data_IF_957150067855
#
_entry.id   IF_957150067855
#
_cell.length_a   1.000
_cell.length_b   1.000
_cell.length_c   1.000
_cell.angle_alpha   90.00
_cell.angle_beta   90.00
_cell.angle_gamma   90.00
#
_symmetry.space_group_name_H-M   'P 1'
#
loop_
_entity.id
_entity.type
_entity.pdbx_description
1 polymer ?
#
# COMPACT_ATOMS: atom_id res chain seq x y z
N UNK A 1 34.60 -28.86 -9.17
CA UNK A 1 34.33 -27.86 -8.47
C UNK A 1 33.27 -26.94 -8.56
N UNK A 2 31.92 -26.52 -7.51
CA UNK A 2 31.62 -25.20 -8.40
C UNK A 2 31.75 -24.29 -6.53
N UNK A 3 32.64 -23.13 -7.82
CA UNK A 3 32.50 -22.05 -6.38
C UNK A 3 31.19 -21.47 -6.32
N UNK A 4 31.02 -22.18 -4.98
CA UNK A 4 29.88 -21.63 -3.79
C UNK A 4 30.73 -19.86 -3.23
N UNK A 5 30.32 -18.82 -4.13
CA UNK A 5 30.66 -17.32 -3.69
C UNK A 5 29.95 -17.30 -2.56
N UNK A 6 30.67 -17.21 -1.54
CA UNK A 6 29.97 -17.21 -0.07
C UNK A 6 29.35 -15.40 -0.69
N UNK A 7 27.99 -15.28 -0.69
CA UNK A 7 27.32 -14.43 -0.67
C UNK A 7 27.51 -13.39 0.71
N UNK A 8 28.48 -12.62 1.15
CA UNK A 8 28.38 -12.13 2.27
C UNK A 8 26.88 -11.52 3.02
N UNK A 9 26.79 -11.96 3.96
CA UNK A 9 25.35 -12.26 4.69
C UNK A 9 25.49 -10.47 4.58
N UNK A 10 24.47 -10.03 3.98
CA UNK A 10 24.03 -8.61 3.83
C UNK A 10 23.13 -8.20 5.40
N UNK A 11 23.51 -6.95 6.01
CA UNK A 11 23.24 -6.30 7.21
C UNK A 11 22.12 -5.37 6.50
N UNK A 12 21.26 -5.11 7.91
CA UNK A 12 20.07 -4.10 7.38
C UNK A 12 21.58 -2.50 7.73
N UNK A 13 22.79 -2.80 8.05
CA UNK A 13 23.03 -1.31 8.37
C UNK A 13 23.77 -1.11 7.08
N UNK A 14 25.02 -2.52 6.31
CA UNK A 14 24.97 -1.89 4.86
C UNK A 14 23.87 -1.77 3.80
N UNK A 15 22.79 -1.82 3.72
CA UNK A 15 21.71 -1.99 3.28
C UNK A 15 21.22 -0.12 3.21
N UNK A 16 21.31 0.34 4.70
CA UNK A 16 21.10 1.48 4.90
C UNK A 16 22.32 2.75 4.42
N UNK A 17 23.15 2.07 4.28
CA UNK A 17 24.11 2.64 4.30
C UNK A 17 24.21 3.04 3.02
N UNK A 18 23.74 2.24 2.19
CA UNK A 18 23.78 2.26 0.96
C UNK A 18 22.25 3.04 0.24
N UNK A 19 21.50 3.11 1.19
CA UNK A 19 20.39 3.94 0.88
C UNK A 19 21.15 5.21 0.93
N UNK A 20 21.82 5.97 1.76
CA UNK A 20 22.33 7.02 2.29
C UNK A 20 23.10 7.92 1.36
N UNK A 21 24.12 6.75 0.12
CA UNK A 21 23.99 7.80 -0.92
C UNK A 21 23.32 8.12 -2.05
N UNK A 22 22.09 8.48 -2.03
CA UNK A 22 20.77 9.05 -2.23
C UNK A 22 20.04 9.95 -1.65
N UNK A 23 20.96 10.58 -0.44
CA UNK A 23 19.88 11.43 0.49
C UNK A 23 19.71 12.76 -0.70
N UNK A 24 19.02 13.24 -0.54
CA UNK A 24 18.53 14.67 -1.18
C UNK A 24 18.36 15.58 -0.02
N UNK A 25 19.12 16.42 0.84
CA UNK A 25 18.74 17.11 1.68
C UNK A 25 17.23 18.21 1.57
N UNK A 26 17.00 18.54 0.11
CA UNK A 26 15.57 19.39 -0.03
C UNK A 26 14.81 19.01 0.20
N UNK A 27 15.25 17.23 0.06
CA UNK A 27 13.60 15.80 0.23
C UNK A 27 13.28 16.07 1.10
N UNK A 28 14.64 15.81 2.17
CA UNK A 28 14.74 15.83 3.55
C UNK A 28 14.06 16.76 4.52
N UNK A 29 14.10 17.75 4.20
CA UNK A 29 13.18 18.86 4.48
C UNK A 29 11.78 19.25 4.29
N UNK A 30 11.39 18.61 2.68
CA UNK A 30 10.37 19.03 2.18
C UNK A 30 9.52 17.54 2.86
N UNK A 31 10.18 16.40 2.58
CA UNK A 31 8.87 14.44 3.42
C UNK A 31 8.08 14.81 4.20
N UNK A 32 8.39 15.18 5.26
CA UNK A 32 8.01 15.37 6.87
C UNK A 32 7.15 16.27 6.57
N UNK A 33 6.71 17.26 6.04
CA UNK A 33 5.73 18.33 5.77
C UNK A 33 4.59 17.66 4.96
N UNK A 34 5.14 17.03 3.49
CA UNK A 34 4.06 16.37 2.22
C UNK A 34 3.34 14.81 3.54
N UNK A 35 3.94 13.79 4.43
CA UNK A 35 3.84 12.79 4.73
C UNK A 35 3.26 13.17 6.36
N UNK A 36 3.03 14.50 6.86
CA UNK A 36 1.95 14.62 7.76
C UNK A 36 2.90 14.58 9.24
N UNK A 37 3.93 14.20 9.00
CA UNK A 37 4.49 14.38 10.46
C UNK A 37 4.67 15.16 11.91
N UNK A 38 3.74 16.13 11.86
CA UNK A 38 3.23 16.77 12.88
C UNK A 38 2.63 16.09 14.10
N UNK A 39 2.70 16.66 15.00
CA UNK A 39 1.35 16.21 16.21
C UNK A 39 0.30 16.32 15.96
N UNK A 40 -0.74 14.90 16.45
CA UNK A 40 -1.75 14.76 15.81
C UNK A 40 -2.38 14.06 14.31
N UNK A 41 -1.15 14.65 13.89
CA UNK A 41 -1.27 13.65 12.19
C UNK A 41 -0.77 12.46 11.88
N UNK A 42 -1.27 11.63 10.98
CA UNK A 42 -1.26 10.32 10.57
C UNK A 42 0.08 9.63 10.48
N UNK A 43 1.33 10.61 10.22
CA UNK A 43 2.85 10.30 10.18
C UNK A 43 3.11 10.65 11.47
N UNK A 44 2.70 11.30 12.14
CA UNK A 44 3.45 11.86 13.41
C UNK A 44 4.87 11.11 14.36
N UNK A 45 5.65 11.56 13.97
CA UNK A 45 7.07 10.73 14.54
C UNK A 45 7.88 10.25 13.62
N UNK A 46 6.99 9.97 12.40
CA UNK A 46 8.09 9.30 10.95
C UNK A 46 9.11 10.35 10.96
N UNK A 47 10.53 9.69 10.08
CA UNK A 47 11.51 10.43 9.80
C UNK A 47 11.92 10.11 8.66
N UNK A 48 12.55 10.87 7.49
CA UNK A 48 12.98 10.62 6.23
C UNK A 48 14.44 10.78 6.08
N UNK A 49 14.90 10.37 6.05
CA UNK A 49 16.08 10.49 4.74
C UNK A 49 16.56 11.47 3.92
N UNK A 50 14.98 11.38 3.18
CA UNK A 50 15.37 12.37 2.15
C UNK A 50 15.69 11.77 0.45
N UNK A 51 14.77 10.76 0.48
CA UNK A 51 15.43 9.44 -0.57
C UNK A 51 14.10 9.71 -1.08
N UNK A 52 14.26 9.46 -2.98
CA UNK A 52 12.98 9.49 -3.83
C UNK A 52 13.01 7.73 -4.06
N UNK A 53 11.35 8.19 -4.34
CA UNK A 53 11.03 6.22 -4.59
C UNK A 53 12.14 5.54 -5.65
N UNK A 54 11.90 6.27 -6.97
CA UNK A 54 12.68 5.65 -7.57
C UNK A 54 14.09 4.74 -7.24
N UNK A 55 14.65 5.76 -6.26
CA UNK A 55 16.47 5.38 -5.95
C UNK A 55 15.98 4.59 -4.82
N UNK A 56 15.10 4.14 -4.10
CA UNK A 56 15.03 3.05 -2.92
C UNK A 56 14.18 2.03 -3.40
N UNK A 57 13.99 1.92 -5.11
CA UNK A 57 13.84 0.54 -5.55
C UNK A 57 15.27 0.30 -6.73
N UNK A 58 15.81 1.24 -6.52
CA UNK A 58 16.99 0.54 -7.11
C UNK A 58 18.22 -0.41 -5.62
N UNK A 59 17.93 0.14 -4.77
CA UNK A 59 18.51 -0.47 -3.37
C UNK A 59 17.58 -1.81 -3.05
N UNK A 60 16.36 -1.52 -2.86
CA UNK A 60 15.34 -2.58 -2.90
C UNK A 60 15.80 -3.63 -4.11
N UNK A 61 15.65 -3.55 -5.13
CA UNK A 61 16.23 -4.81 -6.38
C UNK A 61 17.31 -4.97 -6.18
N UNK A 62 18.35 -5.26 -5.62
CA UNK A 62 19.54 -5.69 -5.31
C UNK A 62 19.65 -6.58 -4.72
N UNK A 63 19.15 -6.33 -3.38
CA UNK A 63 18.80 -6.44 -1.82
C UNK A 63 17.84 -7.73 -1.73
N UNK A 64 17.13 -8.05 -2.40
CA UNK A 64 15.78 -8.66 -2.48
C UNK A 64 15.99 -10.03 -1.97
N UNK A 65 17.23 -10.58 -1.90
CA UNK A 65 17.59 -12.20 -1.80
C UNK A 65 17.55 -11.95 -0.05
N UNK A 66 18.02 -10.81 0.48
CA UNK A 66 18.09 -10.83 2.19
C UNK A 66 16.84 -11.40 2.83
N UNK A 67 18.03 -12.24 4.19
CA UNK A 67 17.17 -12.94 4.86
C UNK A 67 16.13 -11.83 5.59
N UNK A 68 15.07 -12.72 5.94
CA UNK A 68 13.73 -11.99 7.05
C UNK A 68 13.95 -11.42 7.90
N UNK A 69 15.00 -11.78 8.96
CA UNK A 69 15.96 -11.02 9.86
C UNK A 69 16.23 -9.37 9.75
N UNK A 70 17.14 -9.47 8.03
CA UNK A 70 17.34 -8.24 7.65
C UNK A 70 16.32 -7.18 7.61
N UNK A 71 15.06 -7.82 6.69
CA UNK A 71 13.70 -7.46 6.71
C UNK A 71 12.91 -6.62 8.16
N UNK A 72 13.13 -7.67 9.07
CA UNK A 72 12.31 -6.96 9.99
C UNK A 72 13.42 -5.50 10.82
N UNK A 73 14.73 -6.29 11.08
CA UNK A 73 15.95 -4.42 11.33
C UNK A 73 15.28 -3.79 10.92
N UNK A 74 15.28 -3.76 9.35
CA UNK A 74 14.56 -2.81 7.98
C UNK A 74 13.50 -1.95 8.90
N UNK A 75 12.72 -2.49 8.92
CA UNK A 75 11.14 -2.59 9.11
C UNK A 75 11.32 -1.50 10.42
N UNK A 76 12.14 -2.12 11.33
CA UNK A 76 12.21 -1.70 12.70
C UNK A 76 12.93 0.04 12.69
N UNK A 77 13.60 0.11 11.92
CA UNK A 77 14.39 1.55 11.02
C UNK A 77 13.41 2.74 11.93
N UNK A 78 13.91 4.17 12.15
CA UNK A 78 13.35 5.11 12.46
C UNK A 78 12.95 5.58 10.84
N UNK A 79 14.05 5.51 10.37
CA UNK A 79 14.03 6.00 8.76
C UNK A 79 12.49 5.39 8.05
N UNK A 80 11.92 6.40 7.30
CA UNK A 80 10.82 5.74 6.58
C UNK A 80 11.17 5.20 5.18
N UNK A 81 12.71 5.43 4.64
CA UNK A 81 13.03 4.71 3.25
C UNK A 81 13.94 3.66 3.64
N UNK A 82 13.92 3.48 5.24
CA UNK A 82 14.08 2.17 5.34
C UNK A 82 13.32 1.10 5.16
N UNK A 83 12.48 1.40 5.63
CA UNK A 83 11.23 0.31 6.01
C UNK A 83 10.33 0.69 4.31
N UNK A 84 10.24 1.36 3.73
CA UNK A 84 9.89 1.71 2.29
C UNK A 84 10.82 0.06 1.67
N UNK A 85 12.41 0.33 1.71
CA UNK A 85 13.45 -0.32 1.32
C UNK A 85 13.10 -1.83 1.26
N UNK A 86 12.60 -2.39 2.54
CA UNK A 86 12.11 -3.73 2.73
C UNK A 86 10.82 -4.27 2.41
N UNK A 87 9.48 -3.62 2.56
CA UNK A 87 8.50 -3.47 1.68
C UNK A 87 8.96 -4.12 -0.01
N UNK A 88 9.36 -2.85 -0.29
CA UNK A 88 9.69 -3.30 -1.98
C UNK A 88 10.45 -4.41 -2.17
N UNK A 89 11.66 -4.71 -1.47
CA UNK A 89 12.33 -5.71 -0.98
C UNK A 89 11.75 -7.01 -1.27
N UNK A 90 10.26 -7.14 -0.28
CA UNK A 90 9.28 -8.34 -0.28
C UNK A 90 8.78 -8.16 -1.23
N UNK A 91 7.99 -7.05 -2.43
CA UNK A 91 7.76 -7.17 -3.62
C UNK A 91 8.29 -7.63 -4.73
N UNK A 92 9.90 -7.41 -4.60
CA UNK A 92 10.73 -7.94 -5.54
C UNK A 92 10.98 -9.36 -5.67
N UNK A 93 11.01 -9.99 -4.21
CA UNK A 93 11.36 -11.44 -4.14
C UNK A 93 10.05 -11.89 -4.53
N UNK A 94 8.70 -11.52 -3.92
CA UNK A 94 7.40 -12.30 -3.97
C UNK A 94 7.48 -12.28 -5.78
N UNK A 95 7.87 -11.64 -6.51
CA UNK A 95 7.37 -12.15 -7.98
C UNK A 95 8.01 -12.97 -8.54
N UNK A 96 9.34 -13.76 -8.06
CA UNK A 96 10.17 -14.47 -8.59
C UNK A 96 10.05 -15.71 -7.77
N UNK A 97 9.15 -15.99 -7.15
CA UNK A 97 9.14 -16.69 -5.83
C UNK A 97 8.42 -18.31 -6.16
N UNK A 98 8.25 -19.34 -5.65
CA UNK A 98 7.36 -20.26 -5.68
C UNK A 98 6.33 -19.78 -5.03
N UNK A 99 5.27 -20.76 -4.80
CA UNK A 99 4.06 -20.75 -3.71
C UNK A 99 4.31 -20.44 -2.14
N UNK A 100 5.07 -21.54 -2.25
CA UNK A 100 5.70 -22.12 -0.39
C UNK A 100 6.38 -20.25 -0.21
N UNK A 101 6.95 -19.64 -0.48
CA UNK A 101 7.72 -18.83 -0.39
C UNK A 101 6.70 -17.64 -0.45
N UNK A 102 6.06 -17.50 -1.61
CA UNK A 102 5.02 -16.37 -1.48
C UNK A 102 3.83 -16.56 -0.16
N UNK A 103 3.85 -17.60 0.11
CA UNK A 103 2.82 -17.79 1.37
C UNK A 103 4.03 -17.26 2.50
N UNK A 104 5.20 -17.52 2.59
CA UNK A 104 6.05 -17.17 3.75
C UNK A 104 6.14 -15.40 3.83
N UNK A 105 5.87 -14.50 2.66
CA UNK A 105 6.21 -13.75 2.43
C UNK A 105 5.04 -12.71 3.27
N UNK A 106 3.99 -13.35 2.51
CA UNK A 106 2.72 -12.67 2.79
C UNK A 106 2.13 -13.05 4.56
N UNK A 107 2.50 -13.87 5.05
CA UNK A 107 2.21 -14.69 6.40
C UNK A 107 3.56 -12.85 7.54
N UNK A 108 4.48 -13.26 6.66
CA UNK A 108 5.90 -12.08 7.19
C UNK A 108 5.39 -10.73 7.45
N UNK A 109 4.30 -10.73 5.57
CA UNK A 109 4.34 -8.96 5.65
C UNK A 109 2.59 -8.82 6.77
N UNK A 110 1.98 -9.85 6.82
CA UNK A 110 0.79 -9.61 8.19
C UNK A 110 1.31 -9.21 9.15
N UNK A 111 2.97 -9.79 9.64
CA UNK A 111 3.11 -9.85 10.89
C UNK A 111 4.16 -7.89 11.32
N UNK A 112 3.96 -7.60 9.97
CA UNK A 112 5.09 -6.43 10.11
C UNK A 112 3.89 -4.77 10.30
N UNK A 113 2.87 -5.01 10.00
CA UNK A 113 1.87 -3.97 9.41
C UNK A 113 1.97 -2.63 10.41
N UNK A 114 2.03 -3.17 11.55
CA UNK A 114 2.37 -1.91 13.00
C UNK A 114 3.74 -0.68 12.05
N UNK A 115 4.39 -1.36 11.72
CA UNK A 115 5.60 -0.99 11.33
C UNK A 115 5.39 -0.17 9.35
N UNK A 116 4.09 -0.71 9.09
CA UNK A 116 3.97 0.22 8.03
C UNK A 116 2.64 0.82 7.53
N UNK A 117 3.65 2.04 8.25
CA UNK A 117 2.64 3.27 8.76
C UNK A 117 2.31 4.23 7.94
N UNK A 118 2.00 3.86 6.97
CA UNK A 118 2.11 5.38 6.12
C UNK A 118 1.49 4.47 4.92
N UNK A 119 0.97 5.78 4.13
CA UNK A 119 -0.21 5.05 3.10
C UNK A 119 0.34 4.72 1.85
N UNK A 120 1.86 5.74 1.38
CA UNK A 120 2.55 5.27 0.31
C UNK A 120 3.56 3.59 0.44
N UNK A 121 4.11 3.03 1.90
CA UNK A 121 4.26 1.84 2.53
C UNK A 121 3.07 1.37 2.03
N UNK A 122 1.85 1.20 1.98
CA UNK A 122 0.98 0.69 2.05
C UNK A 122 0.79 0.37 0.36
N UNK A 123 0.40 1.61 -0.19
CA UNK A 123 0.23 1.46 -1.61
C UNK A 123 1.00 0.83 -2.43
N UNK A 124 2.40 1.07 -1.89
CA UNK A 124 3.35 0.26 -2.96
C UNK A 124 3.66 -1.13 -2.74
N UNK A 125 3.26 -2.09 -1.79
CA UNK A 125 3.31 -2.84 -1.16
C UNK A 125 2.31 -4.08 -1.04
N UNK A 126 1.38 -3.38 -0.52
CA UNK A 126 -0.06 -4.35 -0.45
C UNK A 126 -0.34 -4.97 -1.82
N UNK A 127 -1.04 -4.34 -2.80
CA UNK A 127 -1.32 -4.85 -4.18
C UNK A 127 -0.09 -5.88 -4.85
N UNK A 128 1.03 -5.75 -4.37
CA UNK A 128 1.75 -6.56 -5.38
C UNK A 128 2.42 -7.49 -3.90
N UNK A 129 1.71 -7.78 -3.00
CA UNK A 129 1.99 -8.99 -2.01
C UNK A 129 0.63 -9.51 -1.31
N UNK A 130 -0.04 -9.09 -0.41
CA UNK A 130 -1.77 -9.19 -0.28
C UNK A 130 -2.51 -9.48 -1.74
N UNK A 131 -2.71 -8.56 -2.32
CA UNK A 131 -3.45 -8.64 -3.62
C UNK A 131 -2.91 -9.68 -4.47
N UNK A 132 -1.91 -9.99 -4.77
CA UNK A 132 -1.11 -10.75 -5.42
C UNK A 132 -1.59 -12.43 -4.88
N UNK A 133 -1.28 -12.70 -3.23
CA UNK A 133 -1.73 -13.34 -2.85
C UNK A 133 -2.74 -14.26 -2.84
N UNK A 134 -3.91 -13.46 -2.29
CA UNK A 134 -5.37 -13.70 -2.38
C UNK A 134 -6.17 -13.82 -3.85
N UNK A 135 -4.89 -13.37 -5.06
CA UNK A 135 -5.92 -13.72 -5.93
C UNK A 135 -7.14 -15.17 -6.47
N UNK A 136 -6.12 -16.13 -6.09
CA UNK A 136 -6.91 -17.72 -6.37
C UNK A 136 -7.25 -18.24 -4.40
N UNK A 137 -7.42 -17.46 -3.72
CA UNK A 137 -7.51 -17.95 -2.31
C UNK A 137 -8.53 -17.46 -1.37
N UNK A 138 -8.68 -18.08 -0.39
CA UNK A 138 -10.13 -17.25 0.52
C UNK A 138 -9.65 -15.37 1.00
N UNK A 139 -10.10 -14.90 1.52
CA UNK A 139 -10.12 -13.29 1.79
C UNK A 139 -10.96 -12.89 2.87
N UNK A 140 -11.12 -13.86 3.57
CA UNK A 140 -11.29 -13.08 4.73
C UNK A 140 -10.61 -12.80 5.57
N UNK A 141 -9.13 -12.76 4.93
CA UNK A 141 -8.08 -11.79 5.92
C UNK A 141 -7.93 -10.00 5.48
N UNK A 142 -8.52 -9.75 4.69
CA UNK A 142 -9.13 -8.38 3.78
C UNK A 142 -10.22 -7.64 4.84
N UNK A 143 -11.12 -8.90 5.46
CA UNK A 143 -11.97 -8.32 6.08
C UNK A 143 -11.97 -8.19 7.43
N UNK A 144 -10.84 -8.84 8.02
CA UNK A 144 -10.34 -8.88 9.34
C UNK A 144 -9.76 -8.05 9.69
N UNK A 145 -8.81 -7.16 8.49
CA UNK A 145 -7.96 -6.20 8.05
C UNK A 145 -9.01 -4.98 8.40
N UNK A 146 -10.09 -5.27 7.73
CA UNK A 146 -11.45 -3.64 7.27
C UNK A 146 -11.59 -3.40 8.83
N UNK A 147 -11.75 -4.78 9.39
CA UNK A 147 -12.33 -4.38 11.18
C UNK A 147 -11.30 -3.82 12.30
N UNK A 148 -10.14 -3.82 12.20
CA UNK A 148 -9.08 -3.56 12.70
C UNK A 148 -8.99 -2.12 13.13
N UNK A 149 -8.83 -1.67 14.29
CA UNK A 149 -8.78 -0.33 14.80
C UNK A 149 -7.18 0.29 14.17
N UNK A 150 -6.02 -0.26 13.70
CA UNK A 150 -5.38 0.23 12.66
C UNK A 150 -5.76 1.11 11.30
N UNK A 151 -5.43 2.00 11.46
CA UNK A 151 -6.06 2.69 9.96
C UNK A 151 -4.89 1.67 8.93
N UNK A 152 -3.71 1.54 9.33
CA UNK A 152 -2.35 0.81 7.65
C UNK A 152 -3.39 -0.41 7.50
N UNK A 153 -3.93 -1.44 8.15
CA UNK A 153 -4.45 -2.63 8.24
C UNK A 153 -6.26 -2.57 7.28
N UNK A 154 -6.53 -1.60 7.68
CA UNK A 154 -7.60 -1.08 6.73
C UNK A 154 -7.42 -0.53 5.64
N UNK A 155 -6.65 0.38 5.49
CA UNK A 155 -5.67 0.92 4.07
C UNK A 155 -5.49 -0.82 2.91
N UNK A 156 -4.48 -1.61 3.87
CA UNK A 156 -4.09 -2.84 3.38
C UNK A 156 -4.93 -3.68 3.11
N UNK A 157 -6.16 -3.81 3.47
CA UNK A 157 -7.86 -4.36 3.26
C UNK A 157 -7.94 -4.03 1.60
N UNK A 158 -8.25 -2.38 1.88
CA UNK A 158 -8.98 -1.73 0.32
C UNK A 158 -7.86 -1.69 -0.67
N UNK A 159 -6.66 -1.49 -0.64
CA UNK A 159 -5.77 -0.95 -1.02
C UNK A 159 -5.08 -2.43 -1.76
N UNK A 160 -5.42 -3.23 -1.26
CA UNK A 160 -5.57 -5.32 -1.87
C UNK A 160 -5.95 -5.12 -3.24
N UNK A 161 -7.62 -4.66 -3.05
CA UNK A 161 -8.31 -5.04 -4.03
C UNK A 161 -7.55 -4.77 -5.43
N UNK A 162 -6.68 -3.72 -5.55
CA UNK A 162 -6.14 -3.27 -6.94
C UNK A 162 -6.30 -4.34 -7.89
N UNK A 163 -5.08 -5.18 -7.10
CA UNK A 163 -4.97 -6.48 -7.82
C UNK A 163 -6.25 -7.37 -8.53
N UNK A 164 -6.95 -7.69 -7.38
CA UNK A 164 -8.42 -8.07 -7.70
C UNK A 164 -9.13 -7.45 -9.37
N UNK A 165 -9.30 -6.40 -8.66
CA UNK A 165 -9.95 -5.19 -9.96
C UNK A 165 -9.14 -5.42 -11.08
N UNK A 166 -8.11 -5.53 -11.04
CA UNK A 166 -7.21 -5.76 -12.61
C UNK A 166 -7.30 -6.87 -13.22
N UNK A 167 -7.93 -8.11 -12.51
CA UNK A 167 -8.10 -9.57 -13.11
C UNK A 167 -10.31 -9.61 -13.36
N UNK A 168 -10.75 -8.19 -13.31
CA UNK A 168 -11.89 -7.87 -13.55
C UNK A 168 -13.32 -9.06 -12.42
N UNK A 169 -12.21 -8.82 -10.69
CA UNK A 169 -12.53 -9.17 -9.95
C UNK A 169 -13.08 -8.37 -8.86
N UNK A 170 -14.14 -7.84 -8.66
CA UNK A 170 -15.09 -6.75 -7.95
C UNK A 170 -15.67 -6.73 -6.90
N UNK A 171 -16.28 -8.17 -6.44
CA UNK A 171 -16.66 -8.16 -5.38
C UNK A 171 -15.81 -8.15 -3.93
N UNK A 172 -14.99 -7.93 -3.71
CA UNK A 172 -14.08 -7.55 -2.35
C UNK A 172 -14.44 -5.98 -2.20
N UNK A 173 -13.94 -5.29 -3.06
CA UNK A 173 -13.88 -3.88 -2.99
C UNK A 173 -15.53 -3.15 -3.45
N UNK A 174 -16.49 -3.87 -4.07
CA UNK A 174 -17.85 -3.20 -3.59
C UNK A 174 -18.27 -3.69 -1.71
N UNK A 175 -18.08 -4.89 -1.66
CA UNK A 175 -18.09 -5.14 0.18
C UNK A 175 -17.55 -4.04 0.82
N UNK A 176 -16.23 -3.95 0.64
CA UNK A 176 -15.56 -2.69 1.68
C UNK A 176 -15.60 -2.11 1.26
N UNK A 177 -16.33 -1.22 0.21
CA UNK A 177 -16.74 0.22 -0.04
C UNK A 177 -18.16 0.16 0.91
N UNK A 178 -18.89 -0.45 0.67
CA UNK A 178 -19.99 -0.79 1.53
C UNK A 178 -19.48 -0.72 3.15
N UNK A 179 -18.67 -1.20 3.56
CA UNK A 179 -18.25 -1.19 4.62
C UNK A 179 -17.63 0.17 5.55
N UNK A 180 -16.75 1.06 4.47
CA UNK A 180 -16.13 2.32 4.67
C UNK A 180 -17.12 3.41 4.05
N UNK A 181 -18.53 3.01 4.22
CA UNK A 181 -19.39 4.26 3.76
C UNK A 181 -19.46 5.18 5.13
N UNK A 182 -19.82 5.15 5.95
CA UNK A 182 -19.12 5.99 7.16
C UNK A 182 -17.71 6.72 8.23
N UNK A 183 -16.66 5.59 7.26
CA UNK A 183 -15.29 6.23 7.57
C UNK A 183 -15.14 7.82 7.87
N UNK A 184 -14.66 8.07 9.20
CA UNK A 184 -14.58 9.24 9.37
C UNK A 184 -12.88 9.64 9.09
N UNK A 185 -11.92 8.49 8.64
CA UNK A 185 -10.70 8.84 7.98
C UNK A 185 -10.82 9.08 6.60
N UNK A 186 -9.99 10.26 6.57
CA UNK A 186 -9.65 11.23 4.84
C UNK A 186 -9.18 10.01 4.16
N UNK A 187 -7.44 9.83 4.85
CA UNK A 187 -7.14 8.75 4.29
C UNK A 187 -7.82 7.31 3.65
N UNK A 188 -8.96 6.74 4.30
CA UNK A 188 -9.39 6.00 3.87
C UNK A 188 -10.74 6.14 2.73
N UNK A 189 -11.40 7.20 3.29
CA UNK A 189 -11.40 7.70 1.80
C UNK A 189 -11.20 7.92 0.61
N UNK A 190 -10.27 8.01 0.52
CA UNK A 190 -9.20 8.44 -0.58
C UNK A 190 -8.78 7.18 -1.21
N UNK A 191 -8.80 5.91 -0.35
CA UNK A 191 -8.70 5.01 -0.71
C UNK A 191 -9.63 4.19 -1.07
N UNK A 192 -11.09 3.80 -0.65
CA UNK A 192 -12.27 3.67 -0.87
C UNK A 192 -12.65 4.39 -2.33
N UNK A 193 -12.59 5.67 -1.98
CA UNK A 193 -12.58 6.15 -4.33
C UNK A 193 -11.76 5.94 -5.28
N UNK A 194 -10.38 5.75 -4.69
CA UNK A 194 -9.85 5.22 -5.44
C UNK A 194 -9.91 4.39 -6.25
N UNK A 195 -9.58 3.30 -5.35
CA UNK A 195 -10.61 1.77 -5.85
C UNK A 195 -11.38 1.45 -6.37
N UNK A 196 -12.85 2.50 -6.06
CA UNK A 196 -14.05 2.45 -6.60
C UNK A 196 -13.90 3.33 -7.93
N UNK A 197 -12.64 3.85 -8.10
CA UNK A 197 -12.73 4.36 -9.68
C UNK A 197 -11.87 3.60 -10.62
N UNK A 198 -10.87 2.90 -9.98
CA UNK A 198 -10.18 1.66 -10.38
C UNK A 198 -11.27 0.51 -11.08
N UNK A 199 -11.61 0.29 -10.51
CA UNK A 199 -13.23 -0.56 -10.94
C UNK A 199 -13.77 0.17 -12.15
N UNK A 200 -13.86 1.13 -12.03
CA UNK A 200 -15.29 2.05 -12.78
C UNK A 200 -14.12 2.59 -14.41
N UNK A 201 -13.05 2.27 -14.27
CA UNK A 201 -12.42 2.40 -15.16
C UNK A 201 -12.25 0.75 -16.17
N UNK A 202 -12.33 -0.64 -15.54
CA UNK A 202 -13.23 -1.84 -16.03
C UNK A 202 -14.50 -1.82 -16.36
N UNK A 203 -15.37 -1.36 -15.42
CA UNK A 203 -17.03 -1.44 -15.59
C UNK A 203 -17.24 0.03 -14.82
N UNK A 204 -17.81 0.55 -16.15
CA UNK A 204 -18.46 1.74 -15.54
C UNK A 204 -19.79 2.16 -14.70
N UNK A 205 -20.67 0.97 -15.85
CA UNK A 205 -22.00 0.81 -15.66
C UNK A 205 -22.25 0.04 -13.71
N UNK A 206 -21.34 -0.80 -13.13
CA UNK A 206 -21.05 -1.40 -12.35
C UNK A 206 -20.57 -0.14 -10.92
N UNK A 207 -20.15 0.46 -11.39
CA UNK A 207 -19.64 2.04 -10.55
C UNK A 207 -20.91 2.37 -10.90
N UNK A 208 -21.27 3.20 -12.03
CA UNK A 208 -22.59 3.94 -11.18
C UNK A 208 -23.94 3.33 -11.03
N UNK A 209 -24.09 2.03 -10.99
CA UNK A 209 -25.07 1.40 -10.12
C UNK A 209 -24.64 1.31 -8.89
N UNK A 210 -23.38 1.47 -8.30
CA UNK A 210 -22.86 1.73 -6.94
C UNK A 210 -23.01 3.15 -6.24
N UNK A 211 -23.17 3.92 -7.12
CA UNK A 211 -23.42 5.23 -6.95
C UNK A 211 -24.54 5.61 -6.57
N UNK A 212 -25.33 5.13 -7.59
CA UNK A 212 -27.08 5.38 -7.04
C UNK A 212 -27.33 5.17 -6.13
N UNK A 213 -27.14 3.68 -5.92
CA UNK A 213 -27.67 3.05 -4.50
C UNK A 213 -26.66 3.66 -3.63
N UNK A 214 -25.72 4.51 -3.28
CA UNK A 214 -24.79 5.03 -2.11
C UNK A 214 -24.09 6.38 -2.13
N UNK A 215 -24.66 7.17 -3.20
CA UNK A 215 -23.67 8.63 -3.45
C UNK A 215 -24.16 9.59 -2.17
N UNK A 216 -25.53 9.84 -1.89
CA UNK A 216 -25.91 10.51 -0.73
C UNK A 216 -25.30 10.37 1.14
N UNK A 217 -24.74 8.77 0.91
CA UNK A 217 -24.15 8.58 2.16
C UNK A 217 -22.49 8.79 1.97
N UNK A 218 -22.16 8.13 1.32
CA UNK A 218 -20.95 8.68 0.47
C UNK A 218 -20.65 9.57 1.19
N UNK A 219 -19.03 9.86 2.00
CA UNK A 219 -18.23 10.53 2.11
C UNK A 219 -17.90 11.60 0.89
N UNK A 220 -18.03 12.86 1.07
CA UNK A 220 -17.61 13.84 -0.38
C UNK A 220 -16.36 13.38 -1.53
N UNK A 221 -15.30 12.89 0.00
CA UNK A 221 -13.98 13.20 -0.31
C UNK A 221 -14.03 11.84 -1.43
N UNK A 222 -14.55 10.56 -0.94
CA UNK A 222 -14.68 9.12 -1.47
C UNK A 222 -15.18 9.15 -2.86
N UNK A 223 -16.51 9.95 -2.98
CA UNK A 223 -17.15 10.19 -4.32
C UNK A 223 -16.41 10.72 -4.65
N UNK A 224 -15.85 12.26 -4.92
CA UNK A 224 -15.10 12.94 -5.81
C UNK A 224 -13.90 12.31 -6.52
N UNK A 225 -13.52 11.13 -5.76
CA UNK A 225 -12.56 10.40 -6.47
C UNK A 225 -12.89 9.15 -7.28
N UNK A 226 -13.95 8.50 -6.75
CA UNK A 226 -14.37 7.40 -7.40
C UNK A 226 -15.29 8.00 -8.76
N UNK A 227 -15.51 9.15 -9.03
CA UNK A 227 -16.48 9.59 -10.14
C UNK A 227 -15.33 10.70 -10.86
N UNK A 228 -13.92 10.93 -10.78
CA UNK A 228 -12.88 11.73 -11.12
C UNK A 228 -12.60 11.24 -12.64
N UNK A 229 -13.00 10.02 -13.35
CA UNK A 229 -12.57 9.88 -14.58
C UNK A 229 -14.16 10.34 -15.65
N UNK A 230 -15.21 10.47 -14.73
CA UNK A 230 -16.60 10.72 -15.20
C UNK A 230 -16.51 12.41 -16.28
N UNK A 231 -17.57 12.64 -17.23
CA UNK A 231 -17.76 13.84 -17.39
C UNK A 231 -17.79 14.64 -16.92
N UNK A 232 -17.57 16.10 -17.11
CA UNK A 232 -17.48 17.06 -16.21
C UNK A 232 -18.95 17.26 -15.47
N UNK A 233 -20.02 17.30 -16.38
CA UNK A 233 -21.94 17.59 -15.89
C UNK A 233 -21.99 16.36 -15.38
N UNK A 234 -22.11 14.61 -15.78
CA UNK A 234 -22.00 13.63 -14.34
C UNK A 234 -21.78 13.97 -13.22
N UNK A 235 -20.36 14.25 -12.91
CA UNK A 235 -19.41 14.61 -12.30
C UNK A 235 -20.33 15.69 -11.20
N UNK A 236 -21.05 16.63 -11.83
CA UNK A 236 -21.83 18.07 -11.37
C UNK A 236 -23.37 16.82 -10.88
N UNK A 237 -23.90 16.56 -11.46
CA UNK A 237 -25.29 15.45 -10.96
C UNK A 237 -24.92 14.97 -9.81
N UNK A 238 -23.75 13.82 -9.82
CA UNK A 238 -23.41 13.32 -8.65
C UNK A 238 -23.31 13.99 -7.43
N UNK A 239 -22.63 15.32 -7.57
CA UNK A 239 -22.18 16.21 -6.35
C UNK A 239 -22.98 16.58 -6.21
N UNK A 240 -24.22 17.01 -6.62
CA UNK A 240 -25.67 17.77 -6.08
C UNK A 240 -26.63 16.87 -5.08
N UNK A 241 -25.98 15.13 -5.21
CA UNK A 241 -27.18 14.61 -5.10
C UNK A 241 -27.04 14.89 -3.34
#
# INVERSE_FOLDING_TARGET
MCSTKLKKMQTAKEIQQELEQYIDPVKREYLPNFFKTGKGQYGEGDKFLGIVVPNTRIVAKRHKDAPFKVMVELLQSEWHECRLCALLMLVERFKKCDEKDKKEIFNFYLTQTARINNWDLVDLSAPGIVGEYLKDKPRDVLYRLADSDLLWDQRIAVVSTYTLIKNDDFIDIIALSEHFLHTRHDLMRKAVGWMLREMGKRDKDLLVQFLEKHCKLMPRTMLRYAIEKFPEEERKQFMQR
#
